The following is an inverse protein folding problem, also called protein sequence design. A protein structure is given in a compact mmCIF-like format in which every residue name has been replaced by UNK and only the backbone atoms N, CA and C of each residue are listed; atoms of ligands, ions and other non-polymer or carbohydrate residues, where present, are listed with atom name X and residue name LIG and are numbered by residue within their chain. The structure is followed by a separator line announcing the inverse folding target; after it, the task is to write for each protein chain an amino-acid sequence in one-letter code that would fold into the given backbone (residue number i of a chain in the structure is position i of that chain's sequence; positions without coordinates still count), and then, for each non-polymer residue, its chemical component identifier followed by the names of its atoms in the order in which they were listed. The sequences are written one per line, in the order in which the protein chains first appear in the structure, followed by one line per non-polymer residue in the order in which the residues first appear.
data_IF_626319846636
#
_entry.id   IF_626319846636
#
_cell.length_a   1.000
_cell.length_b   1.000
_cell.length_c   1.000
_cell.angle_alpha   90.00
_cell.angle_beta   90.00
_cell.angle_gamma   90.00
#
_symmetry.space_group_name_H-M   'P 1'
#
loop_
_entity.id
_entity.type
_entity.pdbx_description
1 polymer ?
#
# COMPACT_ATOMS: atom_id res chain seq x y z
N UNK A 1 20.90 -8.94 -9.64
CA UNK A 1 19.31 -8.73 -9.56
C UNK A 1 19.06 -7.77 -9.27
N UNK A 2 17.71 -7.16 -9.81
CA UNK A 2 17.22 -5.77 -9.67
C UNK A 2 16.28 -5.95 -8.79
N UNK A 3 15.64 -5.84 -7.80
CA UNK A 3 14.46 -5.43 -6.77
C UNK A 3 13.56 -4.43 -6.80
N UNK A 4 12.28 -4.44 -7.03
CA UNK A 4 11.55 -3.97 -7.11
C UNK A 4 10.11 -4.03 -6.10
N UNK A 5 10.01 -2.80 -4.85
CA UNK A 5 9.33 -2.92 -3.57
C UNK A 5 8.17 -2.21 -3.90
N UNK A 6 7.10 -3.06 -4.35
CA UNK A 6 5.51 -2.26 -4.22
C UNK A 6 5.13 -2.19 -2.75
N UNK A 7 5.19 -1.46 -2.32
CA UNK A 7 5.09 -1.01 -0.51
C UNK A 7 3.35 -0.55 -0.79
N UNK A 8 2.79 -0.44 -1.53
CA UNK A 8 1.03 0.04 -1.19
C UNK A 8 0.84 1.26 -1.86
N UNK A 9 -0.16 2.20 -1.26
CA UNK A 9 -0.62 2.04 0.03
C UNK A 9 -1.89 1.23 0.16
N UNK A 10 -2.12 0.91 1.57
CA UNK A 10 -3.85 0.10 1.55
C UNK A 10 -4.49 0.46 1.06
N UNK A 11 -5.40 0.57 0.40
CA UNK A 11 -6.88 0.86 0.08
C UNK A 11 -6.45 1.18 -1.39
N UNK A 12 -5.45 0.98 -2.01
CA UNK A 12 -4.94 1.71 -3.26
C UNK A 12 -4.93 0.90 -4.14
N UNK A 13 -5.50 -0.45 -4.38
CA UNK A 13 -5.87 -1.52 -5.46
C UNK A 13 -4.59 -2.39 -5.22
N UNK A 14 -4.00 -2.66 -4.16
CA UNK A 14 -2.69 -3.46 -4.17
C UNK A 14 -3.07 -4.88 -4.48
N UNK A 15 -4.60 -5.50 -3.79
CA UNK A 15 -4.78 -6.81 -4.29
C UNK A 15 -4.89 -6.80 -5.55
N UNK A 16 -5.76 -5.70 -6.28
CA UNK A 16 -5.79 -6.29 -7.52
C UNK A 16 -4.51 -6.65 -8.57
N UNK A 17 -3.82 -5.50 -8.10
CA UNK A 17 -2.39 -5.75 -8.80
C UNK A 17 -1.54 -7.44 -8.13
N UNK A 18 -1.79 -7.20 -6.91
CA UNK A 18 -0.77 -8.78 -6.39
C UNK A 18 -1.40 -10.02 -7.15
N UNK A 19 -3.22 -10.07 -7.13
CA UNK A 19 -3.34 -11.12 -8.03
C UNK A 19 -3.35 -11.06 -9.63
N UNK A 20 -3.22 -9.96 -10.31
CA UNK A 20 -2.84 -10.01 -11.82
C UNK A 20 -1.57 -10.38 -11.87
N UNK A 21 -0.65 -10.41 -10.59
CA UNK A 21 0.76 -10.71 -10.93
C UNK A 21 0.98 -12.05 -10.43
N UNK A 22 0.12 -12.82 -9.60
CA UNK A 22 0.15 -13.93 -9.55
C UNK A 22 -0.05 -14.65 -10.34
N UNK A 23 -1.38 -14.44 -11.13
CA UNK A 23 -2.31 -15.22 -11.93
C UNK A 23 -1.39 -15.23 -12.76
N UNK A 24 -0.52 -14.45 -13.40
CA UNK A 24 0.91 -14.38 -14.46
C UNK A 24 2.19 -14.49 -13.87
N UNK A 25 2.46 -15.23 -13.01
CA UNK A 25 3.62 -15.69 -12.48
C UNK A 25 4.55 -16.27 -14.04
N UNK A 26 3.91 -17.14 -14.66
CA UNK A 26 4.75 -17.69 -15.47
C UNK A 26 5.36 -17.04 -16.35
N UNK A 27 4.05 -16.10 -17.23
CA UNK A 27 4.46 -14.97 -18.38
C UNK A 27 5.82 -13.79 -17.80
N UNK A 28 5.84 -13.63 -16.13
CA UNK A 28 6.62 -12.98 -15.29
C UNK A 28 7.95 -13.70 -15.71
N UNK A 29 7.85 -14.68 -15.29
CA UNK A 29 9.10 -15.63 -15.51
C UNK A 29 10.13 -15.64 -16.91
N UNK A 30 8.95 -15.90 -18.14
CA UNK A 30 9.35 -15.61 -19.05
C UNK A 30 10.31 -14.90 -19.39
N UNK A 31 10.29 -13.73 -19.15
CA UNK A 31 10.83 -12.04 -19.11
C UNK A 31 11.32 -12.04 -17.79
N UNK A 32 11.90 -12.88 -17.50
CA UNK A 32 13.01 -12.73 -16.25
C UNK A 32 12.85 -12.29 -15.06
N UNK A 33 11.23 -11.73 -14.88
CA UNK A 33 10.87 -11.38 -13.89
C UNK A 33 10.40 -12.48 -12.68
N UNK A 34 10.73 -12.37 -11.58
CA UNK A 34 10.40 -13.12 -10.46
C UNK A 34 9.39 -12.42 -10.02
N UNK A 35 7.73 -13.08 -9.10
CA UNK A 35 6.75 -12.62 -7.94
C UNK A 35 6.74 -12.87 -6.81
N UNK A 36 7.02 -12.11 -5.52
CA UNK A 36 6.47 -11.99 -3.74
C UNK A 36 5.28 -11.56 -3.82
N UNK A 37 4.69 -11.88 -3.95
CA UNK A 37 3.01 -11.38 -2.83
C UNK A 37 2.84 -11.85 -1.87
N UNK A 38 2.01 -11.96 -1.01
CA UNK A 38 1.31 -12.13 0.13
C UNK A 38 1.37 -13.23 0.44
N UNK A 39 1.02 -13.71 -0.57
CA UNK A 39 0.90 -15.61 -0.64
C UNK A 39 2.44 -16.00 0.23
N UNK A 40 3.58 -15.18 -0.39
CA UNK A 40 5.05 -15.65 -0.52
C UNK A 40 5.44 -14.80 1.07
N UNK A 41 5.35 -13.62 1.23
CA UNK A 41 5.55 -12.99 2.40
C UNK A 41 5.24 -12.87 3.41
N UNK A 42 3.53 -13.39 3.37
CA UNK A 42 3.04 -13.54 4.75
C UNK A 42 3.16 -15.20 5.18
N UNK A 43 3.60 -16.21 4.30
CA UNK A 43 4.33 -17.34 5.15
C UNK A 43 5.28 -17.71 5.21
N UNK A 44 5.57 -16.58 6.16
CA UNK A 44 7.09 -17.02 6.91
C UNK A 44 8.29 -15.88 6.14
N UNK A 45 8.66 -15.97 5.26
CA UNK A 45 9.71 -15.14 4.43
C UNK A 45 9.76 -13.56 5.37
N UNK A 46 8.75 -12.70 5.90
CA UNK A 46 8.47 -11.58 6.63
C UNK A 46 8.27 -11.73 7.56
N UNK A 47 9.15 -13.33 8.24
CA UNK A 47 8.56 -13.15 9.58
C UNK A 47 9.97 -12.42 10.54
N UNK A 48 9.02 -11.67 11.50
CA UNK A 48 9.92 -10.68 12.37
C UNK A 48 10.10 -9.42 11.66
N UNK A 49 10.04 -9.20 10.72
CA UNK A 49 9.95 -7.83 10.36
C UNK A 49 8.95 -7.12 9.58
N UNK A 50 7.62 -6.98 9.13
CA UNK A 50 6.25 -6.46 9.61
C UNK A 50 5.75 -6.33 10.59
N UNK A 51 6.40 -6.94 12.38
CA UNK A 51 6.15 -6.13 13.22
C UNK A 51 6.25 -4.83 13.72
N UNK A 52 5.19 -4.67 14.58
CA UNK A 52 5.19 -2.64 14.78
C UNK A 52 6.51 -2.76 15.40
N UNK A 53 7.57 -1.31 15.49
CA UNK A 53 9.01 -1.39 15.98
C UNK A 53 8.59 -1.37 17.47
N UNK A 54 7.34 -0.97 18.27
CA UNK A 54 7.47 -1.17 19.76
C UNK A 54 7.70 -2.39 20.45
N UNK A 55 6.65 -3.17 19.59
CA UNK A 55 6.60 -4.78 19.73
C UNK A 55 7.96 -5.55 19.24
N UNK A 56 8.76 -4.90 18.87
CA UNK A 56 10.08 -5.90 18.57
C UNK A 56 10.63 -6.29 19.80
N UNK A 57 10.32 -7.43 20.31
CA UNK A 57 11.55 -8.09 21.09
C UNK A 57 12.80 -8.65 20.66
N UNK A 58 13.50 -9.27 21.65
CA UNK A 58 14.50 -10.42 21.17
C UNK A 58 14.48 -11.38 20.28
N UNK A 59 13.19 -12.10 20.45
CA UNK A 59 13.12 -13.12 19.37
C UNK A 59 12.13 -12.36 17.98
N UNK A 60 11.67 -11.31 17.80
CA UNK A 60 11.43 -11.11 16.73
C UNK A 60 12.40 -10.33 15.72
N UNK A 61 13.53 -9.76 16.60
CA UNK A 61 14.68 -9.31 16.07
C UNK A 61 15.56 -10.74 15.21
N UNK A 62 15.39 -11.73 16.06
CA UNK A 62 16.28 -12.87 15.73
C UNK A 62 15.53 -13.29 14.23
N UNK A 63 14.20 -13.28 14.43
CA UNK A 63 13.27 -13.81 13.03
C UNK A 63 13.94 -12.78 12.07
N UNK A 64 13.65 -11.43 12.43
CA UNK A 64 14.03 -10.37 11.13
C UNK A 64 14.99 -10.90 10.61
N UNK A 65 16.00 -10.53 11.33
CA UNK A 65 17.60 -11.32 10.65
C UNK A 65 17.61 -12.64 10.39
N UNK A 66 17.36 -13.46 10.36
CA UNK A 66 16.58 -14.69 9.94
C UNK A 66 16.13 -14.33 8.78
N UNK A 67 15.07 -13.71 8.64
CA UNK A 67 14.29 -13.37 7.24
C UNK A 67 15.12 -12.47 6.50
N UNK A 68 16.22 -11.60 6.64
CA UNK A 68 16.70 -10.70 5.84
C UNK A 68 17.94 -11.79 5.45
N UNK A 69 18.87 -12.78 5.93
CA UNK A 69 19.18 -13.69 5.44
C UNK A 69 18.48 -14.63 4.38
N UNK A 70 17.35 -15.38 4.93
CA UNK A 70 17.19 -16.15 3.44
C UNK A 70 16.71 -15.05 2.55
N UNK A 71 15.98 -14.14 2.79
CA UNK A 71 15.74 -12.93 1.91
C UNK A 71 17.07 -13.08 0.52
N UNK A 72 18.26 -12.92 1.08
CA UNK A 72 19.73 -12.32 0.35
C UNK A 72 19.82 -14.12 -0.07
N UNK A 73 19.58 -15.29 0.32
CA UNK A 73 20.01 -16.53 -0.04
C UNK A 73 18.93 -16.80 -1.33
N UNK A 74 17.51 -16.37 -1.29
CA UNK A 74 16.81 -16.07 -2.38
C UNK A 74 17.35 -15.50 -3.68
N UNK A 75 17.58 -14.07 -3.43
CA UNK A 75 18.03 -13.47 -4.27
C UNK A 75 19.21 -13.97 -5.13
N UNK A 76 20.15 -15.22 -4.14
CA UNK A 76 21.49 -15.21 -5.20
C UNK A 76 20.91 -16.76 -6.08
N UNK A 77 19.76 -16.87 -5.43
CA UNK A 77 19.10 -18.22 -6.20
C UNK A 77 18.39 -17.74 -7.48
N UNK A 78 17.59 -16.81 -7.36
CA UNK A 78 17.32 -16.36 -8.41
C UNK A 78 18.11 -15.47 -9.31
N UNK A 79 18.90 -15.36 -9.31
CA UNK A 79 20.02 -14.71 -9.88
C UNK A 79 20.67 -15.95 -10.39
N UNK A 80 21.18 -16.95 -10.06
CA UNK A 80 21.70 -18.14 -10.40
C UNK A 80 20.82 -19.24 -11.10
N UNK A 81 19.50 -19.03 -11.18
CA UNK A 81 18.49 -19.14 -12.38
C UNK A 81 18.28 -18.34 -13.51
N UNK A 82 19.32 -17.15 -13.75
CA UNK A 82 18.72 -16.29 -14.74
C UNK A 82 17.65 -15.71 -14.85
N UNK A 83 17.17 -14.96 -13.39
CA UNK A 83 16.45 -13.78 -13.17
C UNK A 83 16.84 -13.03 -13.03
N UNK A 84 16.47 -11.97 -13.68
CA UNK A 84 17.14 -10.48 -13.79
C UNK A 84 15.98 -9.38 -12.69
N UNK A 85 14.83 -9.77 -12.68
CA UNK A 85 14.55 -8.89 -11.62
C UNK A 85 13.51 -9.35 -10.63
N UNK A 86 13.29 -8.78 -9.75
CA UNK A 86 12.23 -9.07 -8.50
C UNK A 86 11.17 -8.35 -8.08
N UNK A 87 10.13 -8.17 -8.86
CA UNK A 87 9.03 -7.82 -8.12
C UNK A 87 8.26 -8.28 -6.90
N UNK A 88 8.16 -7.23 -5.41
CA UNK A 88 7.99 -7.74 -4.40
C UNK A 88 6.62 -6.76 -4.18
N UNK A 89 5.33 -7.15 -3.49
CA UNK A 89 4.48 -6.47 -3.51
C UNK A 89 3.94 -7.02 -2.00
N UNK A 90 3.61 -5.95 -1.46
CA UNK A 90 3.42 -6.28 0.46
C UNK A 90 3.28 -4.66 1.19
N UNK A 91 2.48 -4.65 1.88
CA UNK A 91 1.98 -3.18 1.88
C UNK A 91 2.21 -3.17 3.28
N UNK A 92 1.90 -4.28 4.03
CA UNK A 92 2.09 -3.84 5.47
C UNK A 92 4.72 -4.14 5.52
N UNK A 93 4.74 -3.46 4.64
CA UNK A 93 6.13 -3.05 4.81
C UNK A 93 6.13 -1.72 5.19
N UNK A 94 5.37 -0.79 5.36
CA UNK A 94 5.25 0.29 5.76
C UNK A 94 4.17 0.86 7.00
N UNK A 95 3.37 -0.03 7.21
CA UNK A 95 2.40 -0.37 8.58
C UNK A 95 1.17 -1.43 8.00
N UNK A 96 0.05 -1.10 9.13
CA UNK A 96 -1.16 -1.69 9.12
C UNK A 96 -2.36 -0.46 9.16
N UNK A 97 -3.23 -0.68 8.32
CA UNK A 97 -4.18 0.03 8.63
C UNK A 97 -4.99 0.19 10.10
N UNK A 98 -4.66 -1.39 10.77
CA UNK A 98 -4.70 -1.33 12.06
C UNK A 98 -3.97 0.01 13.18
N UNK A 99 -3.02 0.11 13.09
CA UNK A 99 -1.75 1.04 13.20
C UNK A 99 -2.33 2.34 13.16
N UNK A 100 -2.38 2.74 11.49
CA UNK A 100 -2.98 3.90 11.13
C UNK A 100 -4.17 4.28 12.11
N UNK A 101 -5.04 3.87 11.72
CA UNK A 101 -6.49 4.01 12.88
C UNK A 101 -6.18 4.43 14.15
N UNK A 102 -5.28 3.44 15.32
CA UNK A 102 -5.20 3.52 16.25
C UNK A 102 -4.62 4.41 17.10
N UNK A 103 -3.45 5.17 16.05
CA UNK A 103 -2.88 5.97 16.35
C UNK A 103 -3.27 7.88 15.89
N UNK A 104 -4.52 7.46 14.95
CA UNK A 104 -4.88 8.69 14.49
C UNK A 104 -3.99 9.29 12.87
N UNK A 105 -2.72 8.31 12.69
CA UNK A 105 -1.71 8.72 12.05
C UNK A 105 -1.51 7.95 10.66
N UNK A 106 -0.90 8.67 9.27
CA UNK A 106 -0.32 7.99 8.07
C UNK A 106 0.35 7.67 9.00
N UNK A 107 0.78 6.23 8.49
CA UNK A 107 1.80 5.09 8.57
C UNK A 107 2.81 6.12 9.19
N UNK A 108 2.50 6.22 10.40
CA UNK A 108 3.95 6.99 11.59
C UNK A 108 4.87 6.45 12.11
N UNK A 109 4.88 5.14 11.47
CA UNK A 109 6.34 4.43 11.70
C UNK A 109 7.12 4.00 10.57
N UNK A 110 6.70 4.12 9.33
CA UNK A 110 6.98 3.66 7.83
C UNK A 110 8.78 3.67 7.96
N UNK A 111 9.27 4.52 8.34
CA UNK A 111 10.93 4.24 7.99
C UNK A 111 11.23 3.38 9.15
N UNK A 112 11.13 3.24 10.38
CA UNK A 112 11.21 2.34 11.20
C UNK A 112 11.07 0.74 10.96
N UNK A 113 10.01 0.78 10.35
CA UNK A 113 9.61 -0.18 9.69
C UNK A 113 10.00 -1.30 8.37
N UNK A 114 10.72 -0.36 7.31
CA UNK A 114 11.01 0.06 6.24
C UNK A 114 13.19 -0.64 6.51
N UNK A 115 13.38 -0.04 7.67
CA UNK A 115 14.98 -0.17 8.22
C UNK A 115 14.68 -1.28 8.49
N UNK A 116 13.64 -2.31 8.75
CA UNK A 116 14.26 -3.56 8.90
C UNK A 116 14.29 -4.34 7.90
N UNK A 117 13.96 -4.01 6.73
CA UNK A 117 14.19 -4.95 5.64
C UNK A 117 14.96 -4.66 5.09
N UNK A 118 15.85 -3.42 5.11
CA UNK A 118 17.20 -2.93 4.47
C UNK A 118 18.27 -3.50 4.25
N UNK A 119 18.55 -4.59 5.30
CA UNK A 119 19.62 -5.52 5.04
C UNK A 119 19.42 -6.84 4.36
N UNK A 120 17.88 -6.76 3.98
CA UNK A 120 17.49 -7.72 3.05
C UNK A 120 17.64 -7.50 1.88
N UNK A 121 16.98 -6.36 1.34
CA UNK A 121 16.68 -5.91 -0.20
C UNK A 121 18.30 -5.06 -0.32
N UNK A 122 18.72 -4.22 0.55
CA UNK A 122 19.82 -2.96 0.99
C UNK A 122 20.03 -2.70 -1.17
N UNK A 123 21.58 -3.20 -1.23
CA UNK A 123 21.78 -3.14 -2.52
C UNK A 123 20.81 -3.37 -4.12
N UNK A 124 20.38 -4.26 -3.76
CA UNK A 124 19.25 -5.26 -4.91
C UNK A 124 18.28 -4.09 -4.98
N UNK A 125 17.78 -3.25 -4.41
CA UNK A 125 16.77 -2.23 -3.97
C UNK A 125 17.15 -1.30 -5.26
N UNK A 126 16.47 -1.35 -6.32
CA UNK A 126 16.57 -0.26 -7.73
C UNK A 126 15.33 0.50 -7.59
N UNK A 127 13.70 -0.18 -6.60
CA UNK A 127 12.98 0.68 -7.37
C UNK A 127 12.11 0.85 -6.06
N UNK A 128 11.40 1.40 -5.35
CA UNK A 128 10.24 1.68 -4.38
C UNK A 128 9.10 2.01 -5.62
N UNK A 129 8.09 1.50 -5.41
CA UNK A 129 7.10 2.10 -5.72
C UNK A 129 5.51 1.80 -4.97
N UNK A 130 4.89 3.31 -4.74
CA UNK A 130 3.66 3.88 -3.98
C UNK A 130 2.11 4.28 -4.87
N UNK A 131 1.06 3.57 -4.64
CA UNK A 131 0.66 4.47 -4.66
C UNK A 131 0.13 5.26 -4.01
N UNK A 132 -0.60 6.14 -3.76
CA UNK A 132 -1.38 7.20 -3.30
C UNK A 132 -2.69 7.32 -3.30
N UNK A 133 -3.16 8.25 -2.33
CA UNK A 133 -5.00 8.18 -2.56
C UNK A 133 -5.76 9.49 -1.64
N UNK A 134 -6.40 10.37 -2.57
CA UNK A 134 -7.20 11.83 -1.59
C UNK A 134 -7.22 10.93 -0.13
N UNK A 135 -6.77 11.81 0.50
CA UNK A 135 -7.30 11.16 2.10
C UNK A 135 -8.71 11.05 2.53
N UNK A 136 -9.64 11.57 1.88
CA UNK A 136 -11.16 11.29 1.80
C UNK A 136 -11.59 10.09 1.72
N UNK A 137 -10.85 9.54 0.98
CA UNK A 137 -11.31 8.15 0.14
C UNK A 137 -10.57 7.40 0.57
N UNK A 138 -9.59 7.77 1.41
CA UNK A 138 -8.16 6.73 1.87
C UNK A 138 -9.26 6.89 3.23
N UNK A 139 -9.03 7.40 4.36
CA UNK A 139 -9.53 7.56 5.30
C UNK A 139 -11.21 6.73 5.48
N UNK A 140 -12.34 7.22 4.56
CA UNK A 140 -13.41 6.21 4.49
C UNK A 140 -13.24 4.70 4.04
N UNK A 141 -12.77 4.61 2.94
CA UNK A 141 -12.27 3.21 2.61
C UNK A 141 -11.53 2.49 4.03
N UNK A 142 -10.34 3.05 4.69
CA UNK A 142 -9.82 2.20 5.71
C UNK A 142 -10.70 1.65 6.36
N UNK A 143 -12.00 3.08 6.93
CA UNK A 143 -12.73 3.08 8.20
C UNK A 143 -13.18 1.93 7.57
N UNK A 144 -14.22 2.20 6.51
CA UNK A 144 -15.30 1.01 6.01
C UNK A 144 -15.08 -0.80 6.07
N UNK A 145 -13.75 -0.63 5.82
CA UNK A 145 -13.11 -2.42 5.77
C UNK A 145 -12.65 -2.56 7.11
N UNK A 146 -12.16 -1.72 7.98
CA UNK A 146 -11.70 -2.30 9.40
C UNK A 146 -13.04 -2.46 10.53
N UNK A 147 -14.18 -2.17 9.59
CA UNK A 147 -15.44 -1.79 10.60
C UNK A 147 -15.94 -3.76 10.35
N UNK A 148 -15.86 -3.73 9.08
CA UNK A 148 -16.05 -5.37 8.90
C UNK A 148 -15.23 -6.14 9.66
N UNK A 149 -14.17 -5.67 9.93
CA UNK A 149 -13.23 -6.69 10.35
C UNK A 149 -13.03 -6.30 12.08
N UNK A 150 -14.13 -5.70 13.07
CA UNK A 150 -14.36 -5.57 14.00
C UNK A 150 -13.94 -4.08 15.07
N UNK A 151 -13.50 -3.56 14.27
CA UNK A 151 -13.44 -2.00 14.64
C UNK A 151 -14.89 -1.05 15.17
N UNK A 152 -14.64 -0.48 15.97
CA UNK A 152 -15.88 0.16 16.13
C UNK A 152 -16.43 1.45 15.43
N UNK A 153 -17.78 1.56 15.75
CA UNK A 153 -17.87 2.63 14.69
C UNK A 153 -17.13 4.02 14.82
N UNK A 154 -16.72 4.94 13.76
CA UNK A 154 -16.18 5.90 14.05
C UNK A 154 -16.99 7.10 14.95
N UNK A 155 -16.17 7.78 15.87
CA UNK A 155 -16.95 8.70 17.20
C UNK A 155 -16.28 9.97 16.39
N UNK A 156 -17.23 10.95 16.40
CA UNK A 156 -16.44 12.67 15.66
C UNK A 156 -15.16 12.65 16.46
N UNK A 157 -14.62 12.26 17.59
CA UNK A 157 -13.68 12.92 18.16
C UNK A 157 -12.81 12.42 16.96
N UNK A 158 -12.31 10.88 16.80
CA UNK A 158 -11.94 10.09 15.39
C UNK A 158 -11.65 10.57 14.59
N UNK A 159 -12.49 11.00 13.34
CA UNK A 159 -12.62 12.10 12.22
C UNK A 159 -12.04 13.11 12.71
N UNK A 160 -12.34 13.97 13.62
CA UNK A 160 -11.31 15.21 13.71
C UNK A 160 -9.99 14.56 13.98
N UNK A 161 -9.60 13.74 14.29
CA UNK A 161 -7.93 13.82 14.63
C UNK A 161 -7.73 13.12 13.29
N UNK A 162 -8.41 12.44 12.45
CA UNK A 162 -7.96 12.07 11.23
C UNK A 162 -7.74 12.91 10.67
N UNK A 163 -8.26 14.07 10.25
CA UNK A 163 -7.97 15.19 9.55
C UNK A 163 -7.36 16.39 10.03
N UNK A 164 -6.72 16.55 11.61
CA UNK A 164 -5.78 17.54 12.07
C UNK A 164 -4.59 16.62 12.03
N UNK A 165 -4.48 15.05 11.91
CA UNK A 165 -3.73 15.17 11.62
C UNK A 165 -2.05 15.43 11.49
N UNK A 166 -0.94 15.54 11.72
CA UNK A 166 0.20 16.41 10.83
C UNK A 166 0.60 15.74 9.59
N UNK A 167 0.19 14.33 9.31
CA UNK A 167 1.35 13.25 9.00
C UNK A 167 0.80 13.09 7.67
N UNK A 168 1.44 13.74 6.47
CA UNK A 168 1.07 13.66 4.95
C UNK A 168 1.86 12.41 4.13
N UNK A 169 1.26 12.09 2.89
CA UNK A 169 1.76 11.63 2.00
C UNK A 169 3.32 11.77 1.69
N UNK A 170 3.43 13.35 1.70
CA UNK A 170 5.57 13.71 1.61
C UNK A 170 6.05 12.99 2.77
N UNK A 171 5.72 13.18 4.08
CA UNK A 171 6.29 12.66 5.07
C UNK A 171 6.52 10.99 4.58
N UNK A 172 5.83 9.78 4.26
CA UNK A 172 5.32 8.72 4.47
C UNK A 172 6.67 8.73 3.09
N UNK A 173 6.60 9.47 1.85
CA UNK A 173 7.52 9.69 0.92
C UNK A 173 8.90 10.00 0.88
N UNK A 174 9.20 10.78 2.21
CA UNK A 174 10.32 10.86 2.83
C UNK A 174 10.88 9.77 3.51
N UNK A 175 10.21 9.65 3.85
CA UNK A 175 10.94 8.13 5.17
C UNK A 175 11.23 6.84 4.28
N UNK A 176 10.38 6.44 2.92
CA UNK A 176 10.51 5.58 2.07
C UNK A 176 12.02 6.30 1.70
N UNK A 177 12.69 7.59 1.10
CA UNK A 177 13.35 7.92 0.53
C UNK A 177 14.56 7.90 1.80
N UNK A 178 14.50 8.26 2.65
CA UNK A 178 15.53 8.08 3.50
C UNK A 178 15.82 6.48 3.99
N UNK A 179 15.00 5.37 3.54
CA UNK A 179 15.70 4.14 3.61
C UNK A 179 16.38 3.37 2.69
N UNK A 180 15.92 4.04 1.84
CA UNK A 180 15.83 3.61 0.06
C UNK A 180 16.66 4.56 -0.73
N UNK A 181 18.12 5.33 -0.10
CA UNK A 181 18.19 6.38 -0.68
C UNK A 181 18.77 6.32 -2.48
N UNK A 182 19.46 4.98 -2.25
CA UNK A 182 19.77 4.78 -3.57
C UNK A 182 19.03 4.02 -4.87
N UNK A 183 17.62 4.08 -4.55
CA UNK A 183 16.64 3.43 -5.17
C UNK A 183 15.41 4.28 -6.18
N UNK A 184 15.21 4.85 -6.89
CA UNK A 184 13.81 5.20 -8.10
C UNK A 184 13.04 5.40 -6.86
N UNK A 185 11.84 6.42 -6.47
CA UNK A 185 11.22 6.14 -6.08
C UNK A 185 9.88 6.76 -6.64
N UNK A 186 9.47 5.70 -7.18
CA UNK A 186 7.48 5.90 -8.41
C UNK A 186 6.66 6.09 -6.96
N UNK A 187 5.93 7.22 -7.41
CA UNK A 187 4.64 7.98 -6.72
C UNK A 187 3.64 8.24 -7.96
N UNK A 188 2.28 7.57 -7.68
CA UNK A 188 1.22 7.75 -8.63
C UNK A 188 -0.08 7.55 -7.95
N UNK A 189 -0.82 8.56 -8.51
CA UNK A 189 -2.30 8.88 -7.59
C UNK A 189 -3.06 7.73 -8.07
N UNK A 190 -3.97 6.99 -6.55
CA UNK A 190 -4.29 5.99 -7.21
C UNK A 190 -5.78 5.62 -8.51
N UNK A 191 -6.22 7.17 -8.32
CA UNK A 191 -7.77 7.23 -8.98
C UNK A 191 -7.12 7.33 -10.60
N UNK A 192 -5.44 7.90 -11.39
CA UNK A 192 -5.25 7.56 -12.33
C UNK A 192 -5.17 5.94 -12.84
N UNK A 193 -5.11 5.18 -11.94
CA UNK A 193 -4.40 4.14 -12.22
C UNK A 193 -5.39 2.57 -12.31
N UNK A 194 -6.46 2.91 -11.72
CA UNK A 194 -8.02 1.87 -11.45
C UNK A 194 -7.84 1.27 -12.20
N UNK A 195 -7.74 -0.30 -11.66
CA UNK A 195 -8.02 -1.57 -13.33
C UNK A 195 -6.96 -1.22 -14.27
N UNK A 196 -5.81 -0.41 -14.02
CA UNK A 196 -4.93 -0.67 -14.98
C UNK A 196 -3.53 -1.42 -14.33
N UNK A 197 -3.66 -2.74 -14.22
CA UNK A 197 -2.73 -3.34 -13.66
C UNK A 197 -1.58 -3.58 -14.57
N UNK A 198 -1.68 -3.48 -16.04
CA UNK A 198 -0.63 -3.93 -16.74
C UNK A 198 0.04 -2.63 -17.08
N UNK A 199 -0.50 -1.17 -17.05
CA UNK A 199 0.25 0.00 -17.03
C UNK A 199 1.19 -0.19 -15.66
N UNK A 200 0.57 -0.63 -14.21
CA UNK A 200 1.05 -0.28 -13.12
C UNK A 200 2.47 -1.45 -13.41
N UNK A 201 2.73 -2.20 -13.95
CA UNK A 201 3.73 -3.32 -14.22
C UNK A 201 4.53 -2.69 -15.13
N UNK A 202 4.24 -2.07 -16.18
CA UNK A 202 4.50 -1.05 -17.23
C UNK A 202 5.51 0.01 -16.30
N UNK A 203 5.62 0.57 -15.47
CA UNK A 203 5.94 1.72 -14.98
C UNK A 203 6.98 1.61 -13.80
N UNK A 204 6.29 0.29 -12.75
CA UNK A 204 7.89 -0.48 -12.04
C UNK A 204 8.71 -1.28 -12.57
N UNK A 205 8.53 -1.98 -13.70
CA UNK A 205 9.46 -2.79 -14.34
C UNK A 205 10.09 -2.39 -15.62
N UNK A 206 9.70 -1.11 -15.50
CA UNK A 206 11.13 -0.47 -16.85
C UNK A 206 10.41 -0.96 -18.38
N UNK A 207 9.10 -0.64 -18.74
CA UNK A 207 7.90 -0.87 -19.19
C UNK A 207 8.22 -2.37 -20.06
N UNK A 208 8.59 -3.44 -19.42
CA UNK A 208 8.72 -5.09 -19.12
C UNK A 208 7.69 -5.39 -18.45
N UNK A 209 7.03 -5.89 -19.95
CA UNK A 209 5.44 -6.40 -19.42
C UNK A 209 5.03 -7.95 -20.53
N UNK A 210 5.04 -8.87 -20.19
CA UNK A 210 4.43 -9.92 -20.89
C UNK A 210 3.32 -9.90 -22.15
N UNK A 211 3.82 -10.16 -23.29
CA UNK A 211 2.58 -10.28 -24.65
C UNK A 211 1.79 -10.56 -24.21
N UNK A 212 1.35 -11.23 -23.05
CA UNK A 212 0.05 -12.13 -23.02
C UNK A 212 -0.09 -12.19 -21.34
N UNK A 213 -1.02 -11.47 -20.80
CA UNK A 213 -1.59 -11.50 -19.24
C UNK A 213 -2.95 -11.09 -19.50
N UNK A 214 -3.38 -12.46 -18.40
CA UNK A 214 -4.36 -12.24 -17.85
C UNK A 214 -5.24 -11.32 -16.84
N UNK A 215 -6.54 -11.72 -16.65
CA UNK A 215 -7.05 -10.24 -16.01
C UNK A 215 -6.71 -8.70 -15.67
N UNK A 216 -6.81 -8.57 -16.65
CA UNK A 216 -6.14 -6.94 -16.91
C UNK A 216 -7.14 -5.69 -16.36
N UNK A 217 -8.48 -6.31 -16.37
CA UNK A 217 -9.78 -5.68 -15.65
C UNK A 217 -9.77 -6.17 -14.27
N UNK A 218 -10.06 -7.49 -14.46
CA UNK A 218 -9.97 -7.61 -12.96
C UNK A 218 -10.32 -6.54 -12.17
N UNK A 219 -11.18 -6.73 -10.67
CA UNK A 219 -11.18 -6.09 -9.91
C UNK A 219 -11.72 -6.83 -8.29
N UNK A 220 -10.80 -5.90 -7.53
CA UNK A 220 -10.57 -7.03 -6.33
C UNK A 220 -10.56 -6.35 -5.44
N UNK A 221 -11.66 -6.48 -4.39
CA UNK A 221 -11.98 -5.76 -2.97
C UNK A 221 -11.99 -4.65 -2.80
N UNK A 222 -13.00 -4.11 -4.02
CA UNK A 222 -13.79 -2.69 -3.66
C UNK A 222 -14.11 -2.53 -2.28
N UNK A 223 -14.40 -1.32 -1.82
CA UNK A 223 -14.89 -0.88 -0.83
C UNK A 223 -16.55 -1.51 -0.29
N UNK A 224 -16.51 -1.31 0.71
CA UNK A 224 -17.69 -2.17 0.95
C UNK A 224 -18.90 -1.04 0.90
N UNK A 225 -19.77 -1.12 0.20
CA UNK A 225 -21.43 -0.19 0.22
C UNK A 225 -21.88 0.33 1.88
N UNK A 226 -22.52 1.01 1.65
CA UNK A 226 -23.29 1.46 2.89
C UNK A 226 -24.30 0.39 3.43
N UNK A 227 -25.27 0.00 2.80
CA UNK A 227 -25.85 -1.66 3.07
C UNK A 227 -25.28 -2.93 3.93
N UNK A 228 -24.10 -2.60 3.19
CA UNK A 228 -23.18 -3.90 3.88
C UNK A 228 -22.62 -3.38 5.08
N UNK A 229 -22.14 -2.15 5.65
CA UNK A 229 -21.27 -1.70 6.88
C UNK A 229 -22.73 -1.52 7.26
N UNK A 230 -23.88 -1.38 6.64
CA UNK A 230 -25.21 -1.38 8.17
C UNK A 230 -25.58 -2.63 8.86
N UNK A 231 -25.02 -3.40 7.76
CA UNK A 231 -25.50 -4.81 8.14
C UNK A 231 -24.56 -5.13 9.37
N UNK A 232 -23.65 -5.17 9.30
CA UNK A 232 -22.40 -4.76 10.27
C UNK A 232 -23.28 -4.42 11.74
N UNK A 233 -22.95 -3.15 11.58
CA UNK A 233 -23.83 -2.55 12.88
C UNK A 233 -24.99 -3.27 13.44
N UNK A 234 -25.73 -3.83 12.37
CA UNK A 234 -26.96 -4.38 13.08
C UNK A 234 -26.62 -5.64 13.45
N UNK A 235 -25.77 -6.75 12.67
CA UNK A 235 -25.17 -7.84 13.08
C UNK A 235 -24.23 -7.79 14.46
N UNK A 236 -23.41 -6.55 14.77
CA UNK A 236 -23.19 -6.55 16.31
C UNK A 236 -24.06 -5.38 17.15
N UNK A 237 -25.45 -5.09 16.98
CA UNK A 237 -26.18 -4.84 18.18
C UNK A 237 -26.46 -3.00 18.26
N UNK A 238 -25.31 -2.35 17.20
CA UNK A 238 -25.48 -1.10 17.07
C UNK A 238 -26.19 -0.33 15.89
N UNK A 239 -27.61 -0.11 16.33
CA UNK A 239 -28.57 0.14 15.97
C UNK A 239 -28.28 1.68 16.06
N UNK A 240 -27.85 2.35 16.55
CA UNK A 240 -27.85 3.62 16.52
C UNK A 240 -26.89 4.23 15.22
N UNK A 241 -25.40 3.20 14.55
CA UNK A 241 -24.51 3.51 14.02
C UNK A 241 -25.14 3.06 12.40
N UNK A 242 -26.44 1.76 12.57
CA UNK A 242 -27.13 1.62 11.56
C UNK A 242 -27.72 2.24 10.56
N UNK A 243 -28.46 2.87 11.94
CA UNK A 243 -29.68 4.21 11.52
C UNK A 243 -29.11 5.80 10.63
N UNK A 244 -27.77 5.23 11.28
CA UNK A 244 -27.42 6.99 10.02
C UNK A 244 -26.73 6.57 9.00
N UNK A 245 -26.91 4.99 8.54
CA UNK A 245 -26.50 4.98 7.13
C UNK A 245 -28.04 4.32 6.61
N UNK A 246 -27.72 4.87 5.22
CA UNK A 246 -28.25 4.53 4.07
C UNK A 246 -28.26 3.13 3.69
N UNK A 247 -29.50 2.40 3.42
CA UNK A 247 -29.48 1.19 2.94
C UNK A 247 -29.41 0.69 1.41
N UNK A 248 -28.29 1.21 1.10
CA UNK A 248 -28.09 1.34 -0.71
C UNK A 248 -26.56 0.95 -0.80
N UNK A 249 -26.25 0.82 -2.27
CA UNK A 249 -24.85 0.40 -2.98
C UNK A 249 -23.75 1.54 -2.82
N UNK A 250 -24.63 2.70 -2.33
CA UNK A 250 -22.96 3.81 -2.59
C UNK A 250 -22.04 3.69 -1.54
N UNK A 251 -21.13 4.43 -1.43
CA UNK A 251 -19.81 4.52 -0.72
C UNK A 251 -20.23 4.89 0.75
N UNK A 252 -19.36 4.59 1.93
CA UNK A 252 -19.77 4.86 2.93
C UNK A 252 -19.11 6.29 2.91
N UNK A 253 -19.55 7.29 3.09
CA UNK A 253 -18.41 8.44 3.98
C UNK A 253 -18.87 9.21 5.20
N UNK A 254 -18.09 8.75 6.21
CA UNK A 254 -18.12 9.03 7.44
C UNK A 254 -17.87 10.60 7.36
N UNK A 255 -17.23 11.40 6.09
CA UNK A 255 -16.75 12.57 6.79
C UNK A 255 -17.50 13.95 6.57
N UNK A 256 -18.07 14.54 7.28
CA UNK A 256 -19.14 16.07 6.56
C UNK A 256 -18.04 16.71 5.79
N UNK A 257 -18.46 17.30 4.94
CA UNK A 257 -18.50 18.93 4.10
C UNK A 257 -16.74 19.47 4.12
N UNK A 258 -16.86 20.03 5.62
CA UNK A 258 -15.76 20.64 6.12
C UNK A 258 -14.21 19.66 6.03
N UNK A 259 -14.73 18.70 6.40
CA UNK A 259 -13.45 17.77 6.95
C UNK A 259 -13.14 17.04 5.50
N UNK A 260 -14.13 16.94 4.31
CA UNK A 260 -13.78 16.52 3.08
C UNK A 260 -12.73 17.50 2.64
N UNK A 261 -13.29 18.93 2.81
CA UNK A 261 -12.45 19.99 1.95
C UNK A 261 -10.91 20.09 2.04
N UNK A 262 -10.94 20.19 3.79
CA UNK A 262 -9.83 20.13 4.25
C UNK A 262 -8.90 19.37 3.59
N UNK A 263 -9.39 17.96 3.77
CA UNK A 263 -8.51 16.40 2.96
C UNK A 263 -8.44 16.92 1.26
N UNK A 264 -9.40 17.10 0.83
CA UNK A 264 -9.28 17.82 -0.72
C UNK A 264 -7.98 18.81 -0.43
N UNK A 265 -7.74 19.80 0.06
CA UNK A 265 -6.70 20.91 0.48
C UNK A 265 -5.08 20.36 0.68
N UNK A 266 -5.26 19.38 1.55
CA UNK A 266 -4.20 18.56 2.16
C UNK A 266 -3.47 17.73 1.09
N UNK A 267 -4.36 17.21 0.30
CA UNK A 267 -4.13 16.63 -1.07
C UNK A 267 -3.37 16.81 -1.85
N UNK A 268 -4.09 18.16 -2.05
CA UNK A 268 -3.84 19.16 -3.29
C UNK A 268 -2.19 19.66 -3.05
N UNK A 269 -2.02 20.19 -1.75
CA UNK A 269 -0.95 20.61 -1.82
C UNK A 269 0.24 19.22 -1.77
N UNK A 270 0.00 17.67 -1.40
CA UNK A 270 0.83 16.47 -1.75
C UNK A 270 0.90 16.89 -3.47
N UNK A 271 0.14 16.72 -3.89
CA UNK A 271 0.30 16.91 -5.05
C UNK A 271 0.75 17.92 -6.07
N UNK A 272 0.54 19.08 -5.88
CA UNK A 272 1.32 20.08 -6.06
C UNK A 272 3.15 20.03 -5.79
N UNK A 273 3.85 19.38 -4.13
CA UNK A 273 4.64 19.31 -4.09
C UNK A 273 5.45 17.85 -5.01
N UNK A 274 4.52 16.78 -5.37
CA UNK A 274 5.15 16.25 -6.04
C UNK A 274 4.89 16.40 -7.70
N UNK A 275 4.42 16.84 -7.91
CA UNK A 275 4.92 17.92 -9.37
C UNK A 275 5.49 18.54 -9.56
N UNK A 276 6.59 19.57 -8.70
CA UNK A 276 7.54 20.29 -8.13
C UNK A 276 8.12 19.38 -8.32
N UNK A 277 8.58 18.05 -8.42
CA UNK A 277 9.65 17.30 -8.30
C UNK A 277 10.25 16.64 -6.80
N UNK A 278 9.16 16.98 -5.88
CA UNK A 278 9.70 16.20 -4.66
C UNK A 278 10.43 16.57 -4.26
N UNK A 279 11.04 17.68 -4.58
CA UNK A 279 12.52 17.56 -3.74
C UNK A 279 13.43 17.10 -3.98
N UNK A 280 13.31 16.30 -5.51
CA UNK A 280 14.38 15.32 -5.57
C UNK A 280 14.14 13.94 -4.94
N UNK A 281 13.27 13.43 -4.11
CA UNK A 281 13.17 12.43 -3.71
C UNK A 281 12.28 11.41 -4.37
N UNK A 282 11.17 12.06 -5.10
CA UNK A 282 10.67 11.02 -5.97
C UNK A 282 9.94 11.50 -7.50
N UNK A 283 9.85 10.31 -8.10
CA UNK A 283 9.60 10.55 -9.40
C UNK A 283 7.35 10.36 -9.61
N UNK A 284 6.83 11.43 -9.99
CA UNK A 284 5.20 11.40 -10.02
C UNK A 284 5.37 11.01 -11.21
N UNK A 285 3.93 10.22 -11.10
CA UNK A 285 3.31 9.77 -12.64
C UNK A 285 2.01 9.92 -12.65
N UNK A 286 1.96 10.35 -13.25
CA UNK A 286 0.37 10.98 -14.00
C UNK A 286 -0.29 10.50 -15.20
N UNK A 287 -0.94 9.93 -14.86
CA UNK A 287 -2.01 9.58 -16.34
C UNK A 287 -1.95 10.89 -17.61
N UNK A 288 -1.40 10.42 -18.60
CA UNK A 288 -1.61 11.03 -19.62
C UNK A 288 -3.11 11.73 -20.21
N UNK A 289 -3.45 12.85 -20.46
CA UNK A 289 -4.78 12.93 -21.00
C UNK A 289 -4.94 12.19 -22.27
N UNK A 290 -4.20 11.76 -22.78
CA UNK A 290 -4.03 11.38 -24.63
C UNK A 290 -4.31 9.66 -24.86
N UNK A 291 -4.75 9.37 -23.62
CA UNK A 291 -4.95 7.52 -23.74
C UNK A 291 -6.45 7.11 -23.77
#
# INVERSE_FOLDING_TARGET
MDVILHIGAHRTGTTTFQTYLEENRDHLNDIGTEFWGPNRTRAGLFSGLVKHPDKVNRDARRRGDRANGLIRMELDRLDQVGLTSLVVSEENMIGTMWDNLSTARLYGDAQARLDRFASGFGFHCKRVAISIRSYDKYWASVLAFMVQRGWKAPDDGLLDRLVTQSRRWQDVIRDVAAVFPAAELLVWPFEGFVGQSDQQLAMINNGRVPVMMRGRRDWHNASPSCAKIRKVFLDRGNHAAADQLPDDYSRWQPFGAEHIAAFQAQYDEDLAWLRGGADGLATYVEQSDDA
#
